data_IF_981851755760
#
_entry.id   IF_981851755760
#
_cell.length_a   1.000
_cell.length_b   1.000
_cell.length_c   1.000
_cell.angle_alpha   90.00
_cell.angle_beta   90.00
_cell.angle_gamma   90.00
#
_symmetry.space_group_name_H-M   'P 1'
#
loop_
_entity.id
_entity.type
_entity.pdbx_description
1 polymer ?
#
# COMPACT_ATOMS: atom_id res chain seq x y z
N UNK A 1 11.40 18.01 18.56
CA UNK A 1 11.72 17.67 19.95
C UNK A 1 11.47 16.42 20.21
N UNK A 2 10.66 15.61 20.17
CA UNK A 2 10.25 14.23 20.75
C UNK A 2 11.46 13.70 20.18
N UNK A 3 11.84 13.62 19.32
CA UNK A 3 12.90 12.77 18.61
C UNK A 3 14.70 12.93 19.75
N UNK A 4 14.74 14.28 19.97
CA UNK A 4 15.92 14.39 21.43
C UNK A 4 15.51 14.04 22.15
N UNK A 5 14.40 13.91 22.74
CA UNK A 5 14.30 13.68 24.35
C UNK A 5 14.67 11.74 23.75
N UNK A 6 13.99 11.15 22.65
CA UNK A 6 13.82 9.91 22.63
C UNK A 6 15.53 9.28 22.56
N UNK A 7 16.64 10.46 21.95
CA UNK A 7 18.01 9.87 21.71
C UNK A 7 18.95 10.01 23.05
N UNK A 8 18.23 11.14 23.92
CA UNK A 8 18.50 10.91 25.50
C UNK A 8 18.73 10.15 26.03
N UNK A 9 17.25 9.52 26.63
CA UNK A 9 16.19 8.38 26.83
C UNK A 9 17.54 6.87 26.40
N UNK A 10 17.64 7.34 24.88
CA UNK A 10 19.07 6.08 24.39
C UNK A 10 19.94 5.97 25.14
N UNK A 11 20.87 7.49 25.16
CA UNK A 11 21.78 7.27 25.67
C UNK A 11 22.25 7.37 27.49
N UNK A 12 21.17 7.62 27.88
CA UNK A 12 21.42 7.40 29.54
C UNK A 12 20.89 5.56 29.90
N UNK A 13 20.95 4.58 28.51
CA UNK A 13 20.53 3.39 28.74
C UNK A 13 22.08 2.80 29.69
N UNK A 14 21.15 1.97 30.83
CA UNK A 14 22.34 1.06 31.94
C UNK A 14 22.30 -0.09 31.27
N UNK A 15 21.16 -0.94 30.31
CA UNK A 15 21.65 -2.23 29.84
C UNK A 15 21.00 -3.15 30.74
N UNK A 16 19.81 -2.68 32.10
CA UNK A 16 19.26 -3.33 33.08
C UNK A 16 17.79 -3.77 32.58
N UNK A 17 17.51 -5.07 32.80
CA UNK A 17 16.25 -5.63 32.30
C UNK A 17 14.95 -4.68 32.52
N UNK A 18 14.98 -3.77 33.15
CA UNK A 18 14.13 -2.60 33.20
C UNK A 18 14.18 -2.09 32.52
N UNK A 19 15.49 -1.62 31.92
CA UNK A 19 16.21 -0.69 31.04
C UNK A 19 15.35 -1.06 29.76
N UNK A 20 15.41 -2.49 29.59
CA UNK A 20 15.31 -2.80 28.07
C UNK A 20 14.10 -2.57 27.73
N UNK A 21 12.97 -2.61 28.30
CA UNK A 21 11.54 -1.77 27.73
C UNK A 21 11.23 -0.41 27.80
N UNK A 22 11.93 -0.04 28.39
CA UNK A 22 12.25 1.51 28.11
C UNK A 22 12.90 2.13 26.81
N UNK A 23 14.17 0.98 26.71
CA UNK A 23 14.65 1.36 25.35
C UNK A 23 14.02 0.96 24.13
N UNK A 24 13.54 -0.39 23.91
CA UNK A 24 12.21 -0.55 23.01
C UNK A 24 11.63 0.47 22.99
N UNK A 25 10.56 1.00 23.78
CA UNK A 25 9.58 2.04 23.74
C UNK A 25 10.31 3.46 22.78
N UNK A 26 11.75 3.55 23.36
CA UNK A 26 12.61 4.54 23.27
C UNK A 26 12.55 4.35 21.30
N UNK A 27 13.25 3.31 21.13
CA UNK A 27 13.38 3.29 19.47
C UNK A 27 12.06 3.04 19.04
N UNK A 28 11.09 2.77 18.97
CA UNK A 28 10.16 2.52 18.32
C UNK A 28 9.47 3.94 18.38
N UNK A 29 9.47 5.36 19.16
CA UNK A 29 9.12 6.61 19.06
C UNK A 29 9.92 7.50 18.61
N UNK A 30 11.21 6.90 18.43
CA UNK A 30 12.29 7.63 18.04
C UNK A 30 11.86 7.88 15.89
N UNK A 31 11.77 6.30 15.77
CA UNK A 31 11.35 6.03 14.62
C UNK A 31 10.46 6.62 13.67
N UNK A 32 8.95 6.44 14.67
CA UNK A 32 8.20 7.24 14.44
C UNK A 32 8.17 9.11 14.10
N UNK A 33 8.84 9.84 14.79
CA UNK A 33 9.65 10.87 14.94
C UNK A 33 10.10 11.95 14.30
N UNK A 34 11.33 10.41 13.53
CA UNK A 34 12.41 10.65 12.42
C UNK A 34 11.39 10.37 10.72
N UNK A 35 10.59 9.37 11.06
CA UNK A 35 9.71 9.16 9.99
C UNK A 35 8.62 10.79 9.31
N UNK A 36 8.18 10.82 10.52
CA UNK A 36 7.60 12.35 10.52
C UNK A 36 8.54 13.40 10.01
N UNK A 37 9.71 13.43 10.25
CA UNK A 37 10.73 14.51 9.62
C UNK A 37 11.24 14.28 8.47
N UNK A 38 11.17 13.03 8.14
CA UNK A 38 11.32 12.72 6.79
C UNK A 38 12.54 11.70 6.36
N UNK A 39 13.39 11.70 7.78
CA UNK A 39 14.71 10.71 7.35
C UNK A 39 14.48 9.35 7.72
N UNK A 40 14.09 9.08 6.08
CA UNK A 40 13.44 7.45 6.11
C UNK A 40 14.50 6.91 6.52
N UNK A 41 15.95 6.86 6.04
CA UNK A 41 17.20 5.49 6.58
C UNK A 41 17.22 5.38 8.14
N UNK A 42 17.44 6.84 8.86
CA UNK A 42 17.46 6.62 10.53
C UNK A 42 16.26 6.28 11.35
N UNK A 43 15.24 6.35 10.39
CA UNK A 43 14.03 5.61 10.72
C UNK A 43 13.68 4.10 10.53
N UNK A 44 13.96 3.62 9.55
CA UNK A 44 14.40 2.47 9.07
C UNK A 44 15.35 1.33 10.14
N UNK A 45 16.37 2.05 10.42
CA UNK A 45 17.61 1.84 11.16
C UNK A 45 16.95 1.73 12.97
N UNK A 46 16.68 2.62 13.07
CA UNK A 46 15.34 2.27 14.20
C UNK A 46 14.65 1.38 14.96
N UNK A 47 14.39 0.99 13.88
CA UNK A 47 13.17 -0.31 14.07
C UNK A 47 14.03 -1.32 13.82
N UNK A 48 14.88 -1.74 13.22
CA UNK A 48 15.91 -2.81 13.21
C UNK A 48 16.56 -2.83 14.40
N UNK A 49 16.71 -1.71 15.37
CA UNK A 49 17.26 -2.06 16.85
C UNK A 49 16.04 -2.27 17.47
N UNK A 50 14.78 -1.87 17.24
CA UNK A 50 13.44 -2.11 17.73
C UNK A 50 13.49 -3.77 18.06
N UNK A 51 13.83 -4.25 16.73
CA UNK A 51 13.50 -5.72 16.42
C UNK A 51 14.67 -6.98 16.89
N UNK A 52 15.90 -6.27 17.32
CA UNK A 52 16.89 -6.68 17.99
C UNK A 52 16.76 -6.78 19.55
N UNK A 53 16.24 -5.87 20.06
CA UNK A 53 15.82 -5.88 21.51
C UNK A 53 14.04 -6.58 21.40
N UNK A 54 13.55 -7.14 20.45
CA UNK A 54 12.19 -7.97 20.51
C UNK A 54 12.48 -8.92 20.25
N UNK A 55 11.27 -10.32 20.74
CA UNK A 55 11.60 -11.36 20.35
C UNK A 55 10.82 -11.78 19.17
N UNK A 56 10.54 -10.56 18.25
CA UNK A 56 9.96 -10.60 16.95
C UNK A 56 9.13 -9.65 16.53
N UNK A 57 8.44 -9.79 15.53
CA UNK A 57 8.02 -8.15 15.06
C UNK A 57 6.91 -8.14 15.82
N UNK A 58 5.94 -7.06 15.97
CA UNK A 58 4.79 -6.27 16.38
C UNK A 58 3.87 -5.60 15.79
N UNK A 59 2.51 -5.60 15.70
CA UNK A 59 2.09 -4.98 14.57
C UNK A 59 1.91 -3.54 14.88
N UNK A 60 2.35 -2.54 15.74
CA UNK A 60 2.35 -1.62 15.90
C UNK A 60 4.27 -1.16 14.90
N UNK A 61 4.55 -1.85 14.85
CA UNK A 61 6.39 -1.74 14.19
C UNK A 61 6.13 -2.40 12.57
N UNK A 62 5.31 -3.23 12.46
CA UNK A 62 5.19 -4.03 10.97
C UNK A 62 4.47 -2.47 10.23
N UNK A 63 3.39 -2.13 11.17
CA UNK A 63 2.77 -0.99 10.65
C UNK A 63 3.46 0.47 9.90
N UNK A 64 4.51 0.88 10.83
CA UNK A 64 4.99 1.49 10.75
C UNK A 64 6.31 1.23 9.64
N UNK A 65 6.55 0.06 9.55
CA UNK A 65 7.71 -0.35 8.62
C UNK A 65 7.35 -0.35 7.15
N UNK A 66 6.12 -0.79 7.01
CA UNK A 66 5.11 -0.57 5.57
C UNK A 66 4.91 0.81 5.33
N UNK A 67 5.09 1.68 5.74
CA UNK A 67 4.41 3.41 6.03
C UNK A 67 6.33 3.92 5.32
N UNK A 68 7.05 3.32 6.49
CA UNK A 68 8.58 3.84 5.94
C UNK A 68 8.77 3.35 4.37
N UNK A 69 9.24 2.01 4.05
CA UNK A 69 9.24 2.07 2.77
C UNK A 69 8.57 2.25 2.11
N UNK A 70 7.26 2.38 2.08
CA UNK A 70 6.28 2.99 1.43
C UNK A 70 6.53 4.43 0.96
N UNK A 71 7.23 5.27 1.96
CA UNK A 71 7.61 6.45 1.74
C UNK A 71 9.26 6.83 1.03
N UNK A 72 9.80 5.82 1.17
CA UNK A 72 11.03 5.91 0.62
C UNK A 72 11.07 5.23 -0.60
N UNK A 73 9.95 4.61 -0.98
CA UNK A 73 9.77 4.01 -2.37
C UNK A 73 9.08 5.06 -3.25
N UNK A 74 8.07 6.18 -2.60
CA UNK A 74 7.86 7.00 -3.31
C UNK A 74 8.60 8.58 -3.50
N UNK A 75 9.47 8.64 -2.51
CA UNK A 75 10.92 9.76 -2.80
C UNK A 75 11.72 9.64 -3.86
N UNK A 76 11.96 8.02 -3.82
CA UNK A 76 12.82 7.45 -4.74
C UNK A 76 11.87 7.82 -6.40
N UNK A 77 11.07 7.61 -6.48
CA UNK A 77 10.00 7.81 -7.92
C UNK A 77 10.04 9.15 -8.08
N UNK A 78 9.87 10.16 -7.07
CA UNK A 78 10.07 11.73 -7.17
C UNK A 78 11.48 12.38 -7.57
N UNK A 79 12.17 11.54 -6.77
CA UNK A 79 13.89 12.49 -7.33
C UNK A 79 14.23 11.75 -8.80
N UNK A 80 13.81 10.37 -8.99
CA UNK A 80 14.46 10.02 -10.46
C UNK A 80 13.49 10.05 -11.59
N UNK A 81 12.52 10.69 -11.29
CA UNK A 81 11.15 10.75 -12.59
C UNK A 81 11.21 11.86 -12.98
N UNK A 82 11.64 12.96 -13.83
CA UNK A 82 11.12 14.24 -14.45
C UNK A 82 10.06 13.99 -15.49
N UNK A 83 10.03 12.84 -15.82
CA UNK A 83 9.05 12.23 -16.72
C UNK A 83 8.26 11.36 -16.26
N UNK A 84 6.63 11.72 -16.63
CA UNK A 84 5.75 10.99 -16.30
C UNK A 84 5.25 10.66 -17.61
N UNK A 85 4.37 9.58 -17.60
CA UNK A 85 3.68 9.12 -19.05
C UNK A 85 2.00 8.68 -19.12
N UNK A 86 1.40 9.42 -19.58
CA UNK A 86 -0.01 9.09 -20.17
C UNK A 86 -0.23 7.59 -20.15
N UNK A 87 -0.95 7.21 -18.45
CA UNK A 87 -1.71 5.60 -18.58
C UNK A 87 -2.88 6.01 -18.08
N UNK A 88 -3.78 4.53 -19.09
CA UNK A 88 -5.26 4.34 -19.08
C UNK A 88 -5.27 3.48 -17.40
N UNK A 89 -6.52 3.89 -16.77
CA UNK A 89 -6.54 3.13 -15.40
C UNK A 89 -8.33 3.34 -15.99
N UNK A 90 -8.61 1.81 -16.32
CA UNK A 90 -9.80 1.01 -16.43
C UNK A 90 -10.47 0.19 -15.36
N UNK A 91 -11.64 0.94 -14.66
CA UNK A 91 -12.35 -0.07 -14.05
C UNK A 91 -13.46 -0.70 -14.24
N UNK A 92 -13.33 -1.63 -13.53
CA UNK A 92 -14.27 -3.03 -14.29
C UNK A 92 -15.37 -3.39 -12.48
N UNK A 93 -16.01 -2.76 -12.86
CA UNK A 93 -17.31 -3.01 -11.88
C UNK A 93 -17.98 -4.28 -11.64
N UNK A 94 -18.20 -5.32 -11.41
CA UNK A 94 -19.24 -6.54 -11.90
C UNK A 94 -20.55 -6.22 -12.14
N UNK A 95 -21.03 -6.88 -13.07
CA UNK A 95 -22.83 -6.48 -12.89
C UNK A 95 -22.71 -5.81 -14.28
N UNK A 96 -21.39 -4.65 -14.22
CA UNK A 96 -21.87 -3.80 -15.36
C UNK A 96 -20.76 -3.80 -16.89
N UNK A 97 -21.93 -3.24 -17.79
CA UNK A 97 -21.71 -3.71 -19.53
C UNK A 97 -20.29 -3.15 -19.98
N UNK A 98 -20.11 -1.76 -19.64
CA UNK A 98 -18.91 -0.58 -19.48
C UNK A 98 -18.10 -0.11 -18.30
N UNK A 99 -16.96 -0.35 -18.68
CA UNK A 99 -15.87 -0.03 -17.89
C UNK A 99 -15.85 1.50 -17.99
N UNK A 100 -15.44 1.96 -16.49
CA UNK A 100 -14.83 3.33 -16.41
C UNK A 100 -13.62 3.48 -16.58
N UNK A 101 -13.74 4.61 -17.90
CA UNK A 101 -12.02 5.00 -17.90
C UNK A 101 -11.87 6.02 -17.54
N UNK A 102 -10.74 6.35 -17.35
CA UNK A 102 -9.82 7.43 -16.39
C UNK A 102 -8.66 7.73 -17.00
N UNK A 103 -8.16 8.62 -17.29
CA UNK A 103 -6.90 9.05 -17.88
C UNK A 103 -5.60 9.72 -16.53
N UNK A 104 -4.55 8.94 -16.24
CA UNK A 104 -3.86 9.20 -15.21
C UNK A 104 -2.24 9.16 -15.62
N UNK A 105 -1.74 9.64 -15.22
CA UNK A 105 0.02 9.49 -15.29
C UNK A 105 0.86 8.81 -14.03
N UNK A 106 1.72 8.66 -14.84
CA UNK A 106 2.64 7.41 -13.96
C UNK A 106 4.22 7.44 -14.66
N UNK A 107 4.72 7.28 -13.40
CA UNK A 107 6.44 7.58 -13.11
C UNK A 107 6.41 6.65 -14.20
N UNK A 108 7.60 6.90 -15.14
CA UNK A 108 8.60 6.19 -16.37
C UNK A 108 9.07 5.32 -15.95
N UNK A 109 9.92 5.34 -14.98
CA UNK A 109 10.31 4.83 -13.88
C UNK A 109 9.60 3.59 -13.61
N UNK A 110 8.44 3.02 -13.22
CA UNK A 110 7.84 2.33 -13.56
C UNK A 110 7.20 1.22 -14.31
N UNK A 111 7.74 2.30 -15.89
CA UNK A 111 7.58 1.71 -17.34
C UNK A 111 8.15 0.76 -18.01
N UNK A 112 8.41 0.01 -17.66
CA UNK A 112 9.44 -1.23 -18.07
C UNK A 112 9.24 -2.23 -17.82
N UNK A 113 9.53 -3.19 -18.75
CA UNK A 113 9.47 -5.03 -18.75
C UNK A 113 9.04 -5.39 -17.59
N UNK A 114 9.75 -5.28 -16.80
CA UNK A 114 9.61 -5.97 -15.18
C UNK A 114 9.56 -5.06 -13.75
N UNK A 115 8.60 -4.07 -14.06
CA UNK A 115 8.77 -2.75 -12.78
C UNK A 115 9.14 -3.27 -11.45
N UNK A 116 9.50 -2.66 -10.98
CA UNK A 116 9.88 -3.02 -9.43
C UNK A 116 8.80 -3.66 -8.88
N UNK A 117 8.68 -4.80 -7.94
CA UNK A 117 7.28 -5.08 -7.24
C UNK A 117 6.85 -4.26 -6.69
N UNK A 118 7.58 -3.43 -5.35
CA UNK A 118 7.02 -3.24 -4.51
C UNK A 118 6.87 -1.67 -4.46
N UNK A 119 7.45 -0.76 -5.38
CA UNK A 119 6.74 0.65 -6.14
C UNK A 119 5.79 0.10 -7.00
N UNK A 120 5.61 -0.51 -7.84
CA UNK A 120 4.59 -0.82 -8.54
C UNK A 120 3.39 -0.90 -7.45
N UNK A 121 3.30 -2.01 -6.42
CA UNK A 121 2.18 -1.99 -5.50
C UNK A 121 1.48 -1.21 -4.95
N UNK A 122 2.83 -0.34 -4.45
CA UNK A 122 2.03 1.14 -3.77
C UNK A 122 1.39 1.46 -5.04
N UNK A 123 1.86 2.40 -6.12
CA UNK A 123 1.44 3.16 -7.04
C UNK A 123 0.12 2.55 -7.48
N UNK A 124 -0.18 1.12 -7.18
CA UNK A 124 -1.39 0.95 -7.67
C UNK A 124 -2.53 1.30 -6.19
N UNK A 125 -2.03 0.78 -5.35
CA UNK A 125 -2.55 0.95 -4.09
C UNK A 125 -2.89 2.51 -3.81
N UNK A 126 -2.62 2.91 -4.15
CA UNK A 126 -2.51 4.95 -4.65
C UNK A 126 -3.49 5.04 -5.59
N UNK A 127 -3.20 4.64 -6.56
CA UNK A 127 -4.47 4.96 -7.62
C UNK A 127 -5.97 4.23 -7.18
N UNK A 128 -5.98 3.05 -7.00
CA UNK A 128 -7.18 2.58 -6.11
C UNK A 128 -7.75 3.32 -4.91
N UNK A 129 -7.01 4.41 -4.01
CA UNK A 129 -7.46 4.93 -2.88
C UNK A 129 -7.96 6.11 -3.53
N UNK A 130 -7.11 6.97 -4.52
CA UNK A 130 -7.69 7.96 -4.99
C UNK A 130 -9.02 7.79 -5.54
N UNK A 131 -9.35 6.80 -6.40
CA UNK A 131 -10.46 7.04 -7.14
C UNK A 131 -11.75 6.34 -6.29
N UNK A 132 -11.61 5.52 -5.18
CA UNK A 132 -12.26 4.62 -4.20
C UNK A 132 -13.57 5.30 -3.82
N UNK A 133 -13.37 6.45 -3.33
CA UNK A 133 -14.93 7.05 -3.06
C UNK A 133 -15.28 7.70 -4.21
N UNK A 134 -14.85 8.48 -5.22
CA UNK A 134 -15.45 8.62 -6.44
C UNK A 134 -16.04 7.94 -7.39
N UNK A 135 -15.43 6.77 -7.11
CA UNK A 135 -16.42 5.00 -8.14
C UNK A 135 -17.54 5.49 -6.91
N UNK A 136 -17.28 4.92 -5.82
CA UNK A 136 -18.46 4.30 -4.67
C UNK A 136 -19.84 5.58 -4.94
N UNK A 137 -19.23 6.94 -5.30
CA UNK A 137 -20.45 7.93 -5.23
C UNK A 137 -21.08 8.32 -6.84
N UNK A 138 -20.47 7.83 -7.79
CA UNK A 138 -20.97 8.06 -9.13
C UNK A 138 -22.63 7.57 -9.07
N UNK A 139 -23.15 6.12 -8.31
CA UNK A 139 -24.15 5.70 -8.39
C UNK A 139 -24.03 4.81 -7.08
N UNK A 140 -25.77 4.95 -6.64
CA UNK A 140 -26.24 3.48 -5.68
C UNK A 140 -25.68 2.46 -6.22
N UNK A 141 -24.75 1.24 -5.78
CA UNK A 141 -24.33 -0.29 -5.70
C UNK A 141 -25.02 -0.96 -4.85
N UNK A 142 -25.46 -2.11 -6.10
CA UNK A 142 -25.21 -3.54 -5.42
C UNK A 142 -24.47 -4.16 -5.03
N UNK A 143 -24.63 -5.29 -4.06
CA UNK A 143 -23.86 -5.97 -3.59
C UNK A 143 -23.32 -6.76 -4.90
N UNK A 144 -22.32 -7.27 -5.03
CA UNK A 144 -22.44 -8.67 -6.29
C UNK A 144 -22.35 -9.66 -5.98
N UNK A 145 -23.21 -10.11 -4.64
CA UNK A 145 -23.72 -11.56 -4.36
C UNK A 145 -24.89 -11.59 -3.87
N UNK A 146 -25.02 -10.57 -2.98
CA UNK A 146 -26.68 -10.61 -2.19
C UNK A 146 -27.43 -9.35 -2.71
N UNK A 147 -27.36 -8.98 -3.70
CA UNK A 147 -28.33 -8.09 -3.75
C UNK A 147 -28.87 -6.85 -2.73
N UNK A 148 -28.19 -6.84 -1.79
CA UNK A 148 -28.05 -5.54 -0.74
C UNK A 148 -27.46 -4.31 -1.33
N UNK A 149 -27.33 -3.31 -0.92
CA UNK A 149 -26.56 -1.93 -1.23
C UNK A 149 -25.26 -2.26 -0.21
N UNK A 150 -24.80 -2.12 -1.54
CA UNK A 150 -23.21 -1.88 -1.33
C UNK A 150 -22.93 -0.75 -0.22
N UNK A 151 -21.71 -0.76 0.23
CA UNK A 151 -21.53 0.22 1.09
C UNK A 151 -19.73 0.20 1.24
N UNK A 152 -19.31 -0.54 0.22
CA UNK A 152 -17.77 -0.90 -0.05
C UNK A 152 -17.41 -1.23 -1.30
N UNK A 153 -16.23 -1.25 -1.67
CA UNK A 153 -16.21 -1.96 -3.02
C UNK A 153 -14.37 -3.20 -2.83
N UNK A 154 -14.54 -3.73 -3.05
CA UNK A 154 -13.00 -4.53 -3.19
C UNK A 154 -12.79 -4.45 -4.95
N UNK A 155 -11.28 -3.97 -4.30
CA UNK A 155 -10.44 -3.72 -5.26
C UNK A 155 -9.77 -5.36 -5.90
N UNK A 156 -9.22 -5.10 -7.35
CA UNK A 156 -8.02 -6.07 -7.76
C UNK A 156 -7.35 -5.70 -8.85
N UNK A 157 -6.68 -4.75 -8.55
CA UNK A 157 -6.19 -3.82 -9.90
C UNK A 157 -4.83 -4.98 -10.46
N UNK A 158 -4.80 -5.47 -11.86
CA UNK A 158 -3.96 -5.85 -12.36
C UNK A 158 -3.12 -4.72 -13.71
N UNK A 159 -1.86 -4.57 -13.28
CA UNK A 159 -0.82 -3.54 -13.72
C UNK A 159 -0.76 -4.05 -14.91
N UNK A 160 -0.33 -3.33 -16.30
CA UNK A 160 0.03 -3.50 -17.23
C UNK A 160 1.18 -2.28 -17.68
N UNK A 161 1.78 -1.94 -16.83
CA UNK A 161 2.74 -0.67 -16.72
C UNK A 161 4.04 -0.68 -17.93
N UNK A 162 4.07 -1.89 -18.80
CA UNK A 162 5.62 -2.35 -19.63
C UNK A 162 4.52 -1.88 -20.67
N UNK A 163 3.63 -1.60 -20.95
CA UNK A 163 2.91 -1.66 -22.25
C UNK A 163 3.62 0.00 -22.91
N UNK A 164 3.32 0.19 -24.12
CA UNK A 164 3.72 0.90 -25.01
C UNK A 164 2.64 2.57 -24.64
N UNK A 165 1.50 2.14 -24.09
CA UNK A 165 0.66 3.20 -23.24
C UNK A 165 0.09 2.23 -22.02
N UNK A 166 1.20 2.77 -20.92
CA UNK A 166 0.40 1.68 -19.70
C UNK A 166 -0.82 1.90 -19.16
N UNK A 167 -1.36 0.68 -18.58
CA UNK A 167 -2.65 0.46 -18.59
C UNK A 167 -2.67 -0.43 -16.96
N UNK A 168 -3.91 -0.06 -16.31
CA UNK A 168 -4.26 -0.48 -14.65
C UNK A 168 -5.41 -1.14 -15.19
N UNK A 169 -5.64 -2.47 -15.03
CA UNK A 169 -7.28 -2.74 -14.74
C UNK A 169 -7.51 -3.30 -13.69
N UNK A 170 -8.49 -2.46 -13.26
CA UNK A 170 -8.44 -2.89 -11.63
C UNK A 170 -10.56 -3.68 -11.59
N UNK A 171 -10.65 -4.72 -11.46
CA UNK A 171 -11.55 -5.83 -11.42
C UNK A 171 -12.35 -5.34 -9.81
N UNK A 172 -13.79 -4.72 -9.70
CA UNK A 172 -14.29 -3.89 -8.83
C UNK A 172 -15.24 -4.92 -7.89
N UNK A 173 -15.52 -4.81 -7.37
CA UNK A 173 -16.37 -5.63 -6.45
C UNK A 173 -17.26 -5.07 -5.47
N UNK A 174 -18.81 -4.60 -6.10
CA UNK A 174 -18.95 -3.97 -4.90
C UNK A 174 -19.79 -4.84 -3.16
N UNK A 175 -19.41 -4.40 -1.84
CA UNK A 175 -19.81 -5.66 -0.88
C UNK A 175 -20.60 -4.40 0.23
N UNK A 176 -21.51 -5.35 0.69
CA UNK A 176 -23.06 -4.79 1.78
C UNK A 176 -22.05 -4.77 2.89
N UNK A 177 -22.60 -4.00 3.84
CA UNK A 177 -22.33 -3.83 5.02
C UNK A 177 -22.34 -5.20 6.02
N UNK A 178 -22.94 -5.74 5.97
CA UNK A 178 -23.62 -7.25 6.44
C UNK A 178 -22.74 -8.22 6.03
N UNK A 179 -21.52 -7.93 4.78
CA UNK A 179 -21.03 -8.99 3.78
C UNK A 179 -19.98 -9.52 4.44
N UNK A 180 -19.63 -9.78 5.79
CA UNK A 180 -18.42 -10.45 5.57
C UNK A 180 -17.95 -11.47 4.72
N UNK A 181 -19.21 -12.34 4.42
CA UNK A 181 -19.17 -13.86 3.74
C UNK A 181 -18.86 -12.96 2.21
N UNK A 182 -19.37 -11.94 2.19
CA UNK A 182 -19.62 -11.31 0.19
C UNK A 182 -17.77 -10.91 0.35
N UNK A 183 -17.38 -10.14 1.17
CA UNK A 183 -16.06 -9.91 1.38
C UNK A 183 -15.10 -10.73 1.31
N UNK A 184 -15.26 -11.80 1.95
CA UNK A 184 -14.29 -12.71 1.91
C UNK A 184 -14.31 -13.39 0.45
N UNK A 185 -15.75 -13.78 -0.10
CA UNK A 185 -16.03 -14.47 -1.29
C UNK A 185 -14.82 -13.75 -2.36
N UNK A 186 -15.27 -12.26 -2.43
CA UNK A 186 -14.84 -11.33 -2.99
C UNK A 186 -13.30 -10.80 -3.55
N UNK A 187 -12.76 -11.51 -2.04
CA UNK A 187 -11.45 -11.46 -1.68
C UNK A 187 -10.84 -12.94 -2.11
N UNK A 188 -11.39 -14.13 -2.16
CA UNK A 188 -10.62 -15.55 -2.72
C UNK A 188 -10.61 -15.14 -4.38
N UNK A 189 -12.08 -14.33 -4.09
CA UNK A 189 -12.11 -14.46 -6.08
C UNK A 189 -10.86 -13.22 -6.48
N UNK A 190 -10.22 -12.66 -5.85
CA UNK A 190 -9.27 -11.49 -6.22
C UNK A 190 -8.20 -12.36 -6.31
N UNK A 191 -7.38 -13.20 -5.48
CA UNK A 191 -6.97 -13.88 -5.01
C UNK A 191 -6.21 -15.24 -6.24
N UNK A 192 -7.92 -15.53 -6.74
CA UNK A 192 -7.52 -16.44 -7.87
C UNK A 192 -6.84 -15.67 -9.32
N UNK A 193 -7.56 -14.71 -9.17
CA UNK A 193 -7.37 -13.84 -10.43
C UNK A 193 -5.95 -13.33 -10.27
N UNK A 194 -5.07 -12.82 -9.33
CA UNK A 194 -3.48 -12.69 -9.20
C UNK A 194 -3.25 -13.81 -9.55
N UNK A 195 -3.15 -15.10 -9.10
CA UNK A 195 -2.60 -15.71 -8.96
C UNK A 195 -3.03 -16.69 -10.85
N UNK A 196 -3.90 -16.43 -11.37
CA UNK A 196 -3.98 -16.10 -13.34
C UNK A 196 -3.33 -15.40 -13.97
N UNK A 197 -3.15 -14.13 -13.37
CA UNK A 197 -2.45 -13.28 -13.82
C UNK A 197 -1.07 -13.52 -13.62
N UNK A 198 -0.72 -13.72 -12.37
CA UNK A 198 0.99 -13.99 -12.79
C UNK A 198 1.68 -14.78 -13.61
N UNK A 199 0.56 -16.29 -13.61
CA UNK A 199 1.28 -17.46 -14.77
C UNK A 199 1.32 -16.73 -16.31
N UNK A 200 0.98 -15.75 -16.62
CA UNK A 200 1.28 -15.14 -17.75
C UNK A 200 2.66 -14.55 -18.41
N UNK A 201 3.44 -13.89 -16.80
CA UNK A 201 4.58 -13.13 -17.16
C UNK A 201 5.89 -14.29 -17.07
N UNK A 202 5.66 -15.36 -17.15
CA UNK A 202 6.64 -16.42 -17.11
C UNK A 202 6.86 -17.25 -18.52
N UNK A 203 6.11 -16.65 -19.82
CA UNK A 203 6.03 -17.26 -20.73
C UNK A 203 6.57 -16.28 -21.70
#
# INVERSE_FOLDING_TARGET
MAAEDCRQVLASDTGSEDSRKITQKAHLRLARSLHQLGDLEEASSELDEFRSLNRGPVDPELSLRVQILQDHATRNLEADAPYTRPMRYEVRVTGELRPLIIDEEVSSALCCVKPPEIPAEIFLMHVVNKYHDRIMQLRPWTCWSCSSKAVNMIHTPASYLHLSVPMIIDYVRPVCAHGERCGQQARRFAEGMARAAGTYYET
#
